data_IF_186534065239
#
_entry.id   IF_186534065239
#
_cell.length_a   1.000
_cell.length_b   1.000
_cell.length_c   1.000
_cell.angle_alpha   90.00
_cell.angle_beta   90.00
_cell.angle_gamma   90.00
#
_symmetry.space_group_name_H-M   'P 1'
#
loop_
_entity.id
_entity.type
_entity.pdbx_description
1 polymer ?
#
# COMPACT_ATOMS: atom_id res chain seq x y z
N UNK A 1 0.63 -16.91 -7.75
CA UNK A 1 1.79 -17.35 -6.63
C UNK A 1 0.96 -17.47 -5.85
N UNK A 2 1.19 -18.70 -4.84
CA UNK A 2 0.45 -18.55 -3.62
C UNK A 2 1.70 -17.81 -2.91
N UNK A 3 1.65 -16.68 -2.78
CA UNK A 3 2.76 -15.84 -2.04
C UNK A 3 1.73 -14.97 -0.68
N UNK A 4 2.69 -14.77 0.48
CA UNK A 4 2.23 -13.63 1.54
C UNK A 4 1.16 -12.60 0.92
N UNK A 5 -0.24 -12.06 0.65
CA UNK A 5 -0.82 -11.30 -0.10
C UNK A 5 -0.33 -9.91 1.29
N UNK A 6 0.05 -10.12 1.99
CA UNK A 6 0.18 -9.16 3.09
C UNK A 6 1.84 -8.26 2.38
N UNK A 7 2.70 -9.14 2.75
CA UNK A 7 4.18 -9.19 2.41
C UNK A 7 4.11 -8.45 0.44
N UNK A 8 3.17 -8.73 -0.22
CA UNK A 8 3.09 -8.45 -1.56
C UNK A 8 2.49 -6.76 -1.44
N UNK A 9 1.54 -6.54 -0.66
CA UNK A 9 0.88 -5.38 -0.72
C UNK A 9 1.55 -4.33 -0.34
N UNK A 10 2.96 -4.66 1.41
CA UNK A 10 3.57 -3.80 1.77
C UNK A 10 4.73 -3.34 0.56
N UNK A 11 4.98 -4.47 -0.19
CA UNK A 11 6.38 -4.30 -1.45
C UNK A 11 5.60 -3.42 -2.17
N UNK A 12 4.29 -3.74 -2.43
CA UNK A 12 3.69 -3.13 -3.67
C UNK A 12 2.51 -2.16 -3.79
N UNK A 13 2.48 -1.19 -3.68
CA UNK A 13 1.43 -0.21 -3.70
C UNK A 13 0.20 -0.25 -4.85
N UNK A 14 -0.76 -0.24 -4.49
CA UNK A 14 -1.95 -1.02 -5.78
C UNK A 14 -2.69 0.17 -5.49
N UNK A 15 -2.50 0.77 -6.97
CA UNK A 15 -3.25 2.04 -6.78
C UNK A 15 -4.52 1.50 -6.79
N UNK A 16 -6.07 2.49 -6.79
CA UNK A 16 -7.16 1.98 -5.91
C UNK A 16 -8.10 1.57 -7.45
N UNK A 17 -8.31 2.02 -8.89
CA UNK A 17 -8.22 1.35 -9.90
C UNK A 17 -8.17 -0.26 -10.07
N UNK A 18 -6.62 -0.50 -9.77
CA UNK A 18 -6.33 -1.74 -9.62
C UNK A 18 -7.12 -2.48 -9.30
N UNK A 19 -7.77 -2.42 -8.18
CA UNK A 19 -8.55 -3.39 -7.65
C UNK A 19 -10.13 -3.65 -7.72
N UNK A 20 -10.75 -4.84 -7.62
CA UNK A 20 -12.34 -5.17 -7.52
C UNK A 20 -12.62 -5.57 -6.59
N UNK A 21 -13.23 -5.28 -5.56
CA UNK A 21 -13.69 -5.97 -3.92
C UNK A 21 -15.18 -6.55 -4.36
N UNK A 22 -15.18 -7.23 -3.24
CA UNK A 22 -16.13 -7.92 -2.74
C UNK A 22 -16.54 -7.03 -1.75
N UNK A 23 -17.94 -6.45 -1.84
CA UNK A 23 -18.27 -5.61 -0.86
C UNK A 23 -18.67 -5.78 0.54
N UNK A 24 -18.63 -6.77 0.76
CA UNK A 24 -18.86 -7.25 2.18
C UNK A 24 -17.78 -7.29 2.87
N UNK A 25 -16.82 -7.49 2.33
CA UNK A 25 -14.93 -6.73 2.48
C UNK A 25 -14.61 -5.95 2.94
N UNK A 26 -14.80 -5.02 1.66
CA UNK A 26 -14.71 -3.61 2.09
C UNK A 26 -15.07 -3.26 3.14
N UNK A 27 -16.35 -3.52 3.30
CA UNK A 27 -17.46 -3.10 4.66
C UNK A 27 -16.95 -3.82 5.75
N UNK A 28 -16.62 -4.97 6.05
CA UNK A 28 -15.93 -5.35 6.96
C UNK A 28 -14.76 -4.43 7.93
N UNK A 29 -13.83 -4.11 7.04
CA UNK A 29 -12.77 -3.58 7.64
C UNK A 29 -12.63 -2.13 7.28
N UNK A 30 -14.16 -1.04 7.10
CA UNK A 30 -14.24 0.19 7.69
C UNK A 30 -14.07 1.22 6.08
N UNK A 31 -14.00 0.27 5.23
CA UNK A 31 -13.32 0.86 3.89
C UNK A 31 -12.27 1.85 3.87
N UNK A 32 -12.13 2.58 2.95
CA UNK A 32 -10.99 3.56 3.32
C UNK A 32 -10.74 4.41 4.61
N UNK A 33 -9.74 4.66 5.59
CA UNK A 33 -9.53 5.64 6.55
C UNK A 33 -9.55 7.13 5.70
N UNK A 34 -10.58 7.66 6.52
CA UNK A 34 -10.63 9.29 5.80
C UNK A 34 -9.81 10.13 6.37
N UNK A 35 -8.65 9.68 7.87
CA UNK A 35 -7.95 10.25 8.56
C UNK A 35 -6.61 10.08 7.08
N UNK A 36 -6.20 9.57 6.83
CA UNK A 36 -5.37 9.30 5.83
C UNK A 36 -5.39 10.38 4.35
N UNK A 37 -4.61 11.29 4.42
CA UNK A 37 -4.83 12.71 3.73
C UNK A 37 -4.44 11.89 1.99
N UNK A 38 -3.14 10.95 1.88
CA UNK A 38 -2.11 10.58 0.55
C UNK A 38 -2.04 8.94 1.35
N UNK A 39 -2.30 8.65 -0.08
CA UNK A 39 -1.54 6.93 0.26
C UNK A 39 -2.34 5.97 0.42
N UNK A 40 -4.15 6.62 1.23
CA UNK A 40 -4.77 6.01 0.78
C UNK A 40 -5.70 4.47 0.58
N UNK A 41 -4.75 4.69 -0.51
CA UNK A 41 -4.85 2.86 -1.22
C UNK A 41 -4.23 2.34 -0.78
N UNK A 42 -2.72 2.81 -0.61
CA UNK A 42 -2.10 1.80 0.09
C UNK A 42 -2.51 1.27 1.32
N UNK A 43 -3.14 2.09 2.49
CA UNK A 43 -3.03 1.98 3.64
C UNK A 43 -4.48 0.65 3.31
N UNK A 44 -5.31 0.98 2.82
CA UNK A 44 -6.50 0.65 2.59
C UNK A 44 -6.14 -1.24 1.87
N UNK A 45 -5.31 -1.44 1.15
CA UNK A 45 -4.78 -2.64 0.69
C UNK A 45 -4.10 -3.22 1.59
N UNK A 46 -3.56 -2.80 2.48
CA UNK A 46 -2.94 -3.32 3.65
C UNK A 46 -3.83 -4.21 4.34
N UNK A 47 -4.67 -3.17 5.15
CA UNK A 47 -5.74 -3.77 6.12
C UNK A 47 -6.87 -4.91 5.77
N UNK A 48 -6.91 -4.70 4.33
CA UNK A 48 -7.70 -5.42 3.15
C UNK A 48 -7.24 -7.11 3.32
N UNK A 49 -5.97 -7.09 3.44
CA UNK A 49 -5.54 -8.27 3.25
C UNK A 49 -4.91 -9.07 4.39
N UNK A 50 -4.39 -7.73 5.30
CA UNK A 50 -4.46 -8.35 6.59
C UNK A 50 -5.62 -8.81 7.39
N UNK A 51 -6.94 -8.12 6.75
CA UNK A 51 -8.20 -9.01 7.57
C UNK A 51 -8.49 -10.58 6.83
N UNK A 52 -7.47 -10.84 6.00
CA UNK A 52 -7.31 -12.46 5.22
C UNK A 52 -8.30 -12.55 4.49
N UNK A 53 -8.41 -11.71 3.22
CA UNK A 53 -8.49 -11.06 2.09
C UNK A 53 -7.68 -11.75 1.38
N UNK A 54 -7.50 -12.72 0.17
CA UNK A 54 -6.62 -12.99 -0.27
C UNK A 54 -7.23 -12.42 -1.87
N UNK A 55 -5.89 -12.12 -2.20
CA UNK A 55 -5.50 -11.24 -3.79
C UNK A 55 -5.47 -12.34 -5.12
N UNK A 56 -6.34 -12.13 -6.26
CA UNK A 56 -5.99 -12.80 -7.44
C UNK A 56 -5.58 -12.03 -8.11
N UNK A 57 -4.95 -11.72 -9.16
CA UNK A 57 -3.81 -10.99 -10.33
C UNK A 57 -4.92 -11.89 -11.57
N UNK A 58 -5.07 -10.36 -12.12
CA UNK A 58 -5.54 -10.84 -13.45
C UNK A 58 -4.19 -10.26 -14.53
N UNK A 59 -3.13 -11.66 -15.01
CA UNK A 59 -1.89 -10.44 -15.84
C UNK A 59 -2.57 -10.12 -17.08
N UNK A 60 -3.22 -9.36 -17.10
CA UNK A 60 -4.15 -8.31 -18.34
C UNK A 60 -3.92 -6.81 -18.24
N UNK A 61 -3.54 -6.14 -19.32
CA UNK A 61 -3.38 -4.67 -19.41
C UNK A 61 -4.89 -4.02 -18.95
N UNK A 62 -5.86 -3.98 -17.92
CA UNK A 62 -7.06 -3.72 -17.73
C UNK A 62 -7.13 -2.29 -17.90
N UNK A 63 -6.17 -1.44 -17.23
CA UNK A 63 -6.47 0.13 -16.52
C UNK A 63 -5.50 0.70 -17.31
N UNK A 64 -6.06 2.06 -17.92
CA UNK A 64 -5.00 3.23 -18.47
C UNK A 64 -5.40 4.04 -17.79
N UNK A 65 -3.83 4.54 -17.13
CA UNK A 65 -3.78 5.91 -16.08
C UNK A 65 -3.18 6.92 -17.01
N UNK A 66 -3.56 8.11 -17.09
CA UNK A 66 -2.73 9.20 -17.80
C UNK A 66 -2.28 10.29 -16.75
N UNK A 67 -1.33 10.10 -16.99
CA UNK A 67 -0.05 10.83 -15.57
C UNK A 67 0.04 12.31 -16.38
N UNK A 68 -0.02 13.63 -15.68
CA UNK A 68 -0.07 14.47 -16.38
C UNK A 68 1.28 15.20 -15.55
N UNK A 69 1.87 15.61 -16.69
CA UNK A 69 3.27 16.65 -16.10
C UNK A 69 3.51 17.54 -14.65
N UNK A 70 2.52 17.81 -14.66
CA UNK A 70 2.20 19.17 -13.29
C UNK A 70 1.56 18.24 -12.40
N UNK A 71 1.07 16.62 -12.34
CA UNK A 71 0.50 15.96 -11.44
C UNK A 71 1.47 15.69 -10.15
N UNK A 72 0.47 15.95 -8.82
CA UNK A 72 1.65 15.65 -7.43
C UNK A 72 2.77 14.59 -8.00
N UNK A 73 2.04 13.54 -8.45
CA UNK A 73 3.18 12.09 -8.75
C UNK A 73 4.60 12.77 -8.77
N UNK A 74 4.30 13.50 -10.26
CA UNK A 74 5.32 14.36 -11.24
C UNK A 74 6.02 15.11 -10.59
N UNK A 75 5.50 16.62 -9.80
CA UNK A 75 6.14 17.13 -9.42
C UNK A 75 6.73 16.92 -8.05
N UNK A 76 6.84 16.27 -6.99
CA UNK A 76 7.03 15.53 -6.06
C UNK A 76 7.29 14.42 -5.25
N UNK A 77 8.27 13.83 -6.08
CA UNK A 77 8.46 12.46 -6.01
C UNK A 77 8.53 11.73 -4.25
N UNK A 78 9.63 12.57 -3.46
CA UNK A 78 10.29 12.70 -2.61
C UNK A 78 8.71 12.65 -1.57
N UNK A 79 7.43 13.69 -1.49
CA UNK A 79 7.05 13.86 -0.15
C UNK A 79 5.73 12.91 -1.16
N UNK A 80 5.74 11.97 -2.07
CA UNK A 80 5.20 11.18 -2.45
C UNK A 80 5.57 9.41 -1.81
N UNK A 81 6.84 9.48 -1.94
CA UNK A 81 7.22 8.53 -1.16
C UNK A 81 7.06 8.39 0.74
N UNK A 82 7.62 9.81 1.12
CA UNK A 82 7.32 10.03 2.62
C UNK A 82 6.18 9.79 3.24
N UNK A 83 5.07 9.83 2.00
CA UNK A 83 3.57 9.27 2.73
C UNK A 83 3.21 8.13 2.53
N UNK A 84 3.69 7.03 1.94
CA UNK A 84 3.90 5.82 1.85
C UNK A 84 4.60 5.10 3.24
N UNK A 85 5.80 6.03 3.17
CA UNK A 85 6.26 5.52 4.69
C UNK A 85 5.43 5.88 5.73
N UNK A 86 4.72 7.13 6.27
CA UNK A 86 4.05 7.22 7.03
C UNK A 86 2.70 6.13 6.72
N UNK A 87 2.29 5.80 6.24
CA UNK A 87 1.70 4.33 6.47
C UNK A 87 2.13 3.38 7.16
N UNK A 88 3.43 3.22 6.20
CA UNK A 88 4.25 2.11 6.82
C UNK A 88 4.32 2.21 8.47
N UNK A 89 4.67 3.40 8.91
CA UNK A 89 4.63 3.24 10.44
C UNK A 89 3.81 3.39 10.72
N UNK A 90 2.34 3.92 10.89
CA UNK A 90 1.35 3.84 11.71
C UNK A 90 0.77 2.38 11.47
N UNK A 91 1.27 1.34 10.82
CA UNK A 91 1.09 0.14 10.83
C UNK A 91 1.94 -0.98 11.61
N UNK A 92 3.36 -0.01 11.89
CA UNK A 92 4.27 -0.98 12.21
C UNK A 92 3.86 -1.47 13.36
N UNK A 93 3.38 -1.60 14.72
CA UNK A 93 3.19 -2.24 16.01
C UNK A 93 2.15 -3.38 15.16
N UNK A 94 1.62 -3.45 14.58
CA UNK A 94 0.74 -4.49 13.72
C UNK A 94 1.59 -5.51 13.00
N UNK A 95 2.71 -5.00 12.17
CA UNK A 95 3.12 -5.87 10.80
C UNK A 95 4.42 -6.03 11.15
N UNK A 96 4.99 -5.01 12.22
CA UNK A 96 6.62 -5.40 12.40
C UNK A 96 7.47 -7.17 12.93
N UNK A 97 6.41 -7.46 14.23
CA UNK A 97 6.82 -8.72 14.18
C UNK A 97 6.79 -9.89 12.87
N UNK A 98 6.24 -9.60 12.14
CA UNK A 98 6.09 -10.59 10.93
C UNK A 98 6.38 -10.06 9.65
N UNK A 99 6.62 -9.09 9.26
CA UNK A 99 7.31 -7.94 8.15
C UNK A 99 7.97 -7.60 8.21
N UNK A 100 9.25 -7.11 9.50
CA UNK A 100 9.76 -6.20 9.51
C UNK A 100 10.92 -6.06 8.37
N UNK A 101 11.25 -7.58 7.45
CA UNK A 101 12.49 -7.23 5.97
C UNK A 101 11.62 -6.46 5.18
N UNK A 102 10.18 -6.83 5.01
CA UNK A 102 9.56 -6.22 3.36
C UNK A 102 8.92 -4.85 4.39
N UNK A 103 9.03 -4.34 5.54
CA UNK A 103 9.08 -3.41 5.69
C UNK A 103 10.49 -2.34 5.72
N UNK A 104 11.25 -3.06 6.03
CA UNK A 104 12.43 -2.00 5.71
C UNK A 104 13.25 -2.05 4.80
N UNK A 105 12.63 -2.91 3.78
CA UNK A 105 13.24 -3.23 2.32
C UNK A 105 12.41 -1.86 1.37
N UNK A 106 11.20 -1.86 2.02
CA UNK A 106 10.55 -1.08 1.22
C UNK A 106 10.70 0.76 1.56
N UNK A 107 10.95 0.31 2.88
CA UNK A 107 11.07 1.86 3.03
C UNK A 107 12.61 2.50 2.83
N UNK A 108 13.99 1.54 2.40
CA UNK A 108 14.98 1.27 2.07
C UNK A 108 14.88 1.70 0.21
N UNK A 109 13.54 1.28 -0.70
CA UNK A 109 13.41 1.87 -1.71
C UNK A 109 12.91 2.99 -1.84
N UNK A 110 12.19 3.67 -0.76
CA UNK A 110 11.29 5.35 -1.04
C UNK A 110 12.67 5.77 -0.78
N UNK A 111 14.51 5.67 -0.44
CA UNK A 111 15.47 6.10 0.09
C UNK A 111 15.06 6.71 1.46
N UNK A 112 14.89 6.27 2.53
CA UNK A 112 14.29 6.14 3.60
C UNK A 112 14.85 4.61 4.25
N UNK A 113 15.93 5.43 5.33
CA UNK A 113 16.50 4.48 6.02
C UNK A 113 16.29 4.50 7.29
N UNK A 114 15.30 3.25 8.18
CA UNK A 114 14.61 3.57 9.52
C UNK A 114 15.72 2.77 10.32
N UNK A 115 16.79 3.51 10.76
CA UNK A 115 17.45 3.02 12.11
C UNK A 115 16.33 3.21 13.41
N UNK A 116 16.20 1.80 13.61
CA UNK A 116 15.40 1.91 15.29
C UNK A 116 16.72 1.94 16.05
N UNK A 117 17.14 3.28 16.94
CA UNK A 117 17.78 2.84 17.93
C UNK A 117 17.39 1.90 19.30
#
# INVERSE_FOLDING_TARGET
MAGDDVSFCIRNPIPTEAGVYRRSKVLKIGGFDEEVLFSEDYDFHIRLVYSGVRIKFINEPLILIFVRKEGRTMSNYLQTYLWGAQILNHHLDLLFPKYRFDISDTLVSFGIMITRQ
#
